data_IF_693105275249
#
_entry.id   IF_693105275249
#
_cell.length_a   1.000
_cell.length_b   1.000
_cell.length_c   1.000
_cell.angle_alpha   90.00
_cell.angle_beta   90.00
_cell.angle_gamma   90.00
#
_symmetry.space_group_name_H-M   'P 1'
#
loop_
_entity.id
_entity.type
_entity.pdbx_description
1 polymer ?
#
# COMPACT_ATOMS: atom_id res chain seq x y z
N UNK A 1 -10.17 -22.91 8.23
CA UNK A 1 -9.28 -22.29 8.90
C UNK A 1 -9.91 -22.31 10.29
N UNK A 2 -8.37 -21.85 11.48
CA UNK A 2 -8.74 -21.82 12.58
C UNK A 2 -9.28 -20.07 13.07
N UNK A 3 -9.54 -19.58 14.06
CA UNK A 3 -10.25 -18.01 14.30
C UNK A 3 -8.49 -17.77 14.46
N UNK A 4 -8.26 -16.57 14.15
CA UNK A 4 -7.09 -15.88 14.23
C UNK A 4 -7.36 -14.08 15.21
N UNK A 5 -6.60 -13.73 16.06
CA UNK A 5 -6.75 -12.27 15.79
C UNK A 5 -5.50 -11.31 15.21
N UNK A 6 -6.28 -10.69 13.89
CA UNK A 6 -5.03 -9.98 13.17
C UNK A 6 -4.80 -8.54 13.69
N UNK A 7 -3.18 -7.94 13.44
CA UNK A 7 -3.48 -6.46 14.03
C UNK A 7 -3.02 -6.06 12.97
N UNK A 8 -3.98 -5.09 12.26
CA UNK A 8 -3.58 -3.92 10.93
C UNK A 8 -3.13 -3.02 11.30
N UNK A 9 -2.20 -2.47 11.24
CA UNK A 9 -1.78 -1.07 11.27
C UNK A 9 -2.36 -0.11 10.50
N UNK A 10 -2.30 1.05 10.40
CA UNK A 10 -2.49 1.97 8.94
C UNK A 10 -3.95 1.32 8.65
N UNK A 11 -4.92 0.92 9.42
CA UNK A 11 -6.25 0.51 9.27
C UNK A 11 -6.85 1.23 8.55
N UNK A 12 -6.88 2.60 8.47
CA UNK A 12 -7.52 3.40 8.01
C UNK A 12 -7.46 4.03 6.64
N UNK A 13 -5.98 3.42 6.14
CA UNK A 13 -5.09 3.31 4.67
C UNK A 13 -5.90 2.67 3.99
N UNK A 14 -5.78 3.19 2.63
CA UNK A 14 -5.87 2.91 1.19
C UNK A 14 -5.93 1.11 1.33
N UNK A 15 -4.59 0.63 1.63
CA UNK A 15 -4.67 -0.87 1.18
C UNK A 15 -5.14 -1.50 2.74
N UNK A 16 -4.94 -1.18 3.70
CA UNK A 16 -5.50 -1.66 5.17
C UNK A 16 -6.92 -1.40 4.92
N UNK A 17 -7.45 -0.97 4.68
CA UNK A 17 -8.83 -0.27 4.77
C UNK A 17 -9.47 -2.05 3.35
N UNK A 18 -9.18 -1.88 2.68
CA UNK A 18 -9.66 -3.04 1.56
C UNK A 18 -9.00 -4.21 1.87
N UNK A 19 -7.65 -4.26 2.59
CA UNK A 19 -7.49 -5.60 3.32
C UNK A 19 -8.25 -5.78 4.56
N UNK A 20 -8.96 -5.25 5.39
CA UNK A 20 -9.70 -5.43 6.56
C UNK A 20 -10.90 -5.98 5.82
N UNK A 21 -11.63 -5.64 5.19
CA UNK A 21 -12.83 -6.08 4.09
C UNK A 21 -12.48 -7.26 3.57
N UNK A 22 -11.53 -7.84 3.35
CA UNK A 22 -11.24 -8.69 2.88
C UNK A 22 -11.27 -9.95 3.40
N UNK A 23 -10.49 -9.03 4.94
CA UNK A 23 -10.52 -10.69 6.02
C UNK A 23 -11.96 -10.78 6.34
N UNK A 24 -12.70 -10.23 6.87
CA UNK A 24 -13.98 -9.66 7.18
C UNK A 24 -14.62 -10.43 6.26
N UNK A 25 -15.21 -10.74 4.77
CA UNK A 25 -15.56 -11.71 3.74
C UNK A 25 -15.34 -12.48 3.91
N UNK A 26 -14.02 -13.12 4.02
CA UNK A 26 -13.24 -14.25 3.42
C UNK A 26 -12.99 -15.22 4.23
N UNK A 27 -12.32 -14.84 5.91
CA UNK A 27 -12.38 -15.56 6.82
C UNK A 27 -13.19 -15.21 8.11
N UNK A 28 -12.64 -16.42 9.23
CA UNK A 28 -13.46 -16.32 10.52
C UNK A 28 -12.27 -15.21 11.31
N UNK A 29 -11.69 -14.31 10.71
CA UNK A 29 -10.62 -13.94 11.39
C UNK A 29 -11.64 -12.51 12.89
N UNK A 30 -10.87 -12.56 13.73
CA UNK A 30 -11.24 -10.99 14.47
C UNK A 30 -10.07 -10.04 13.83
N UNK A 31 -9.84 -8.75 13.67
CA UNK A 31 -9.36 -7.80 13.05
C UNK A 31 -9.56 -6.69 14.56
N UNK A 32 -7.81 -6.39 14.65
CA UNK A 32 -7.78 -5.01 15.42
C UNK A 32 -7.04 -4.23 14.16
N UNK A 33 -7.64 -2.60 14.32
CA UNK A 33 -7.12 -1.81 13.38
C UNK A 33 -6.49 -0.72 14.16
N UNK A 34 -5.36 -0.61 14.08
CA UNK A 34 -4.48 0.17 14.73
C UNK A 34 -4.52 1.94 13.84
N UNK A 35 -4.25 2.74 14.25
CA UNK A 35 -4.48 3.26 13.11
C UNK A 35 -4.22 5.24 13.72
N UNK A 36 -3.37 6.11 13.22
CA UNK A 36 -3.01 7.24 13.93
C UNK A 36 -3.69 8.20 13.30
N UNK A 37 -4.57 8.12 12.04
CA UNK A 37 -5.59 9.35 11.20
C UNK A 37 -4.64 10.26 10.86
N UNK A 38 -3.63 9.64 10.50
CA UNK A 38 -2.81 11.03 10.11
C UNK A 38 -3.52 11.25 8.58
N UNK A 39 -2.72 11.89 7.43
CA UNK A 39 -3.24 13.12 6.18
C UNK A 39 -3.57 11.61 5.37
N UNK A 40 -3.50 10.45 5.29
CA UNK A 40 -3.86 9.26 4.75
C UNK A 40 -4.62 7.95 5.41
N UNK A 41 -4.31 8.51 6.59
CA UNK A 41 -5.65 7.52 7.27
C UNK A 41 -7.20 8.23 7.27
N UNK A 42 -8.03 7.46 6.84
CA UNK A 42 -9.22 8.42 6.68
C UNK A 42 -10.11 7.22 7.32
N UNK A 43 -10.98 7.62 8.40
CA UNK A 43 -12.27 6.69 9.06
C UNK A 43 -12.95 6.04 8.60
N UNK A 44 -13.74 7.21 7.28
CA UNK A 44 -14.45 6.83 6.44
C UNK A 44 -13.99 5.97 5.55
N UNK A 45 -12.76 5.53 5.24
CA UNK A 45 -12.74 4.39 5.05
C UNK A 45 -12.87 2.89 5.27
N UNK A 46 -13.62 3.22 6.65
CA UNK A 46 -13.96 1.86 7.32
C UNK A 46 -15.21 2.32 7.27
N UNK A 47 -16.04 3.54 6.94
CA UNK A 47 -17.25 3.48 7.67
C UNK A 47 -18.40 2.43 7.21
N UNK A 48 -18.25 1.39 6.00
CA UNK A 48 -19.43 0.49 6.26
C UNK A 48 -18.65 -0.71 6.56
N UNK A 49 -17.68 -1.29 7.29
CA UNK A 49 -17.41 -2.07 8.41
C UNK A 49 -16.87 -1.79 10.04
N UNK A 50 -16.91 -0.56 10.03
CA UNK A 50 -16.93 0.00 11.11
C UNK A 50 -17.48 -0.44 12.60
N UNK A 51 -18.73 -0.90 12.48
CA UNK A 51 -19.64 -1.64 13.60
C UNK A 51 -19.74 -3.03 13.58
N UNK A 52 -18.59 -3.88 12.57
CA UNK A 52 -18.92 -5.22 12.04
C UNK A 52 -18.17 -6.22 13.65
N UNK A 53 -19.09 -6.93 14.08
CA UNK A 53 -18.57 -7.25 15.36
C UNK A 53 -17.30 -8.29 15.63
N UNK A 54 -16.89 -8.38 14.32
CA UNK A 54 -14.99 -8.16 14.25
C UNK A 54 -13.91 -7.80 14.24
N UNK A 55 -14.89 -6.65 13.78
CA UNK A 55 -13.75 -5.69 13.60
C UNK A 55 -13.48 -4.37 14.84
N UNK A 56 -12.16 -4.04 15.81
CA UNK A 56 -12.04 -3.39 16.93
C UNK A 56 -11.18 -2.47 16.15
N UNK A 57 -11.61 -1.18 16.33
CA UNK A 57 -10.81 0.03 15.84
C UNK A 57 -10.13 0.43 17.45
N UNK A 58 -8.63 0.92 17.04
CA UNK A 58 -7.84 1.31 18.24
C UNK A 58 -7.12 2.96 17.63
N UNK A 59 -7.73 4.14 18.12
CA UNK A 59 -7.27 5.23 17.68
C UNK A 59 -5.54 5.75 18.19
N UNK A 60 -4.60 5.34 17.26
CA UNK A 60 -3.27 5.44 18.21
C UNK A 60 -2.12 5.44 16.95
N UNK A 61 -0.90 5.86 17.60
CA UNK A 61 0.26 5.73 16.90
C UNK A 61 1.49 4.79 17.23
N UNK A 62 1.69 4.08 15.75
CA UNK A 62 2.82 2.79 16.17
C UNK A 62 4.55 3.34 16.89
N UNK A 63 4.52 4.95 17.12
CA UNK A 63 5.16 5.44 17.62
C UNK A 63 5.04 5.18 19.23
N UNK A 64 4.42 4.84 19.42
CA UNK A 64 3.77 5.03 21.27
C UNK A 64 3.93 3.06 21.51
N UNK A 65 5.15 3.39 22.70
CA UNK A 65 5.66 1.70 22.60
C UNK A 65 4.71 1.64 24.11
N UNK A 66 4.41 2.36 24.84
CA UNK A 66 2.98 1.42 25.71
C UNK A 66 1.22 0.82 24.91
N UNK A 67 1.17 1.78 24.15
CA UNK A 67 -0.21 1.35 23.22
C UNK A 67 0.27 0.13 22.64
N UNK A 68 2.12 0.47 21.67
CA UNK A 68 1.89 -0.94 20.92
C UNK A 68 1.93 -2.38 21.69
N UNK A 69 2.64 -2.01 22.47
CA UNK A 69 2.45 -3.56 23.66
C UNK A 69 1.61 -3.81 24.10
N UNK A 70 0.47 -2.56 24.74
CA UNK A 70 -1.21 -3.20 24.49
C UNK A 70 -1.91 -3.82 23.51
N UNK A 71 -1.88 -3.41 22.58
CA UNK A 71 -2.02 -3.82 21.12
C UNK A 71 -1.52 -5.31 20.72
N UNK A 72 -0.68 -5.21 20.90
CA UNK A 72 0.30 -7.00 20.58
C UNK A 72 -0.41 -7.60 21.04
N UNK A 73 -0.27 -7.26 22.52
CA UNK A 73 -1.16 -8.38 23.59
C UNK A 73 -2.20 -8.96 22.98
N UNK A 74 -1.56 -10.77 23.00
CA UNK A 74 -3.13 -11.45 22.26
C UNK A 74 -3.58 -11.57 20.78
N UNK A 75 -2.50 -10.74 19.99
CA UNK A 75 -2.73 -11.17 18.78
C UNK A 75 -2.32 -12.55 17.90
N UNK A 76 -2.59 -12.97 17.24
CA UNK A 76 -1.49 -14.31 16.27
C UNK A 76 -1.04 -13.25 15.29
N UNK A 77 -1.34 -12.36 14.22
CA UNK A 77 -0.97 -12.42 13.56
C UNK A 77 -0.82 -10.94 13.36
N UNK A 78 0.36 -10.11 12.91
CA UNK A 78 0.75 -8.54 12.67
C UNK A 78 0.74 -8.27 10.95
N UNK A 79 -0.30 -7.22 10.65
CA UNK A 79 0.18 -6.52 8.83
C UNK A 79 1.12 -5.44 9.69
N UNK A 80 1.92 -5.11 9.33
CA UNK A 80 2.18 -3.39 9.72
C UNK A 80 2.18 -3.08 8.14
N UNK A 81 1.03 -1.70 7.99
CA UNK A 81 1.19 -1.19 6.97
C UNK A 81 1.44 0.34 7.05
N UNK A 82 1.34 0.45 8.78
CA UNK A 82 1.32 1.91 8.88
C UNK A 82 2.33 2.60 8.38
N UNK A 83 2.52 3.51 7.38
CA UNK A 83 3.44 4.82 6.84
C UNK A 83 3.13 5.95 6.65
N UNK A 84 3.65 6.96 6.66
CA UNK A 84 3.84 7.95 5.33
C UNK A 84 4.49 7.52 4.38
N UNK A 85 3.26 8.02 3.34
CA UNK A 85 3.90 7.21 1.54
C UNK A 85 3.45 8.22 0.89
N UNK A 86 3.65 9.61 1.25
CA UNK A 86 3.82 10.68 0.04
C UNK A 86 4.83 11.15 -0.39
N UNK A 87 5.36 10.60 -1.46
CA UNK A 87 6.67 10.58 -1.89
C UNK A 87 7.21 12.39 -2.13
N UNK A 88 6.13 13.12 -3.23
CA UNK A 88 6.35 14.23 -3.41
C UNK A 88 6.95 15.44 -1.77
N UNK A 89 5.19 14.89 -0.89
CA UNK A 89 5.80 15.70 0.66
C UNK A 89 7.42 15.21 1.07
N UNK A 90 7.60 14.03 1.07
CA UNK A 90 9.21 13.71 1.46
C UNK A 90 10.18 14.31 0.77
N UNK A 91 9.91 14.66 -0.22
CA UNK A 91 10.86 15.10 -0.90
C UNK A 91 11.28 16.89 -0.47
N UNK A 92 9.73 17.25 -0.42
CA UNK A 92 9.85 19.13 -0.60
C UNK A 92 10.00 19.41 1.04
N UNK A 93 9.39 18.91 1.76
CA UNK A 93 9.17 18.85 3.38
C UNK A 93 10.03 18.16 4.57
N UNK A 94 10.78 17.45 3.87
CA UNK A 94 11.51 16.78 4.62
C UNK A 94 11.66 15.12 4.89
N UNK A 95 12.56 14.81 5.76
CA UNK A 95 11.70 13.00 5.89
C UNK A 95 11.44 12.60 6.89
N UNK A 96 11.91 13.77 7.92
CA UNK A 96 11.54 13.12 9.43
C UNK A 96 10.38 12.57 9.69
N UNK A 97 9.55 12.58 9.70
CA UNK A 97 7.69 12.09 9.79
C UNK A 97 7.73 10.87 9.01
N UNK A 98 8.23 10.72 8.13
CA UNK A 98 9.49 9.21 7.11
C UNK A 98 9.90 8.15 8.03
N UNK A 99 10.93 9.03 8.50
CA UNK A 99 11.61 8.63 9.38
C UNK A 99 10.86 7.54 10.97
N UNK A 100 10.52 8.82 11.23
CA UNK A 100 9.85 8.43 12.93
C UNK A 100 8.73 7.34 12.64
N UNK A 101 8.07 7.66 11.82
CA UNK A 101 6.94 6.35 11.68
C UNK A 101 7.14 5.22 10.82
N UNK A 102 8.12 5.20 9.81
CA UNK A 102 8.24 4.08 9.03
C UNK A 102 9.83 3.25 9.38
N UNK A 103 10.34 3.95 10.23
CA UNK A 103 11.67 2.93 10.58
C UNK A 103 11.55 3.13 12.15
N UNK A 104 10.76 3.96 12.65
CA UNK A 104 10.81 3.72 14.04
C UNK A 104 9.71 3.20 14.65
N UNK A 105 8.72 3.21 14.11
CA UNK A 105 7.48 2.90 14.62
C UNK A 105 7.38 1.24 14.42
N UNK A 106 8.51 0.98 12.81
CA UNK A 106 8.40 -0.22 12.65
C UNK A 106 9.21 -0.88 13.93
N UNK A 107 10.33 -0.41 14.10
CA UNK A 107 11.17 -0.82 15.25
C UNK A 107 10.56 -1.04 16.85
N UNK A 108 9.45 -0.56 16.74
CA UNK A 108 8.86 -0.25 18.05
C UNK A 108 8.05 -1.58 17.72
N UNK A 109 7.43 -1.82 16.88
CA UNK A 109 6.60 -3.06 16.47
C UNK A 109 7.34 -4.28 16.97
N UNK A 110 8.46 -4.33 16.38
CA UNK A 110 9.52 -5.34 16.07
C UNK A 110 9.98 -5.87 17.30
N UNK A 111 10.06 -4.73 18.33
CA UNK A 111 10.73 -5.18 19.97
C UNK A 111 9.32 -5.78 20.61
N UNK A 112 8.26 -4.82 20.48
CA UNK A 112 6.60 -5.91 21.83
C UNK A 112 6.74 -7.24 21.20
N UNK A 113 7.04 -7.07 19.42
CA UNK A 113 6.93 -9.00 19.43
C UNK A 113 7.96 -10.29 19.80
N UNK A 114 8.94 -9.27 20.21
CA UNK A 114 10.24 -10.34 20.88
C UNK A 114 9.92 -11.05 22.53
N UNK A 115 8.84 -9.98 22.90
CA UNK A 115 8.11 -10.89 24.02
C UNK A 115 7.09 -11.55 24.09
N UNK A 116 5.95 -11.60 22.86
CA UNK A 116 4.70 -12.10 22.34
C UNK A 116 4.91 -13.09 21.81
N UNK A 117 3.47 -13.89 22.12
CA UNK A 117 3.41 -15.28 20.99
C UNK A 117 2.97 -14.64 20.15
N UNK A 118 2.91 -14.22 19.03
CA UNK A 118 2.99 -13.69 17.18
C UNK A 118 3.53 -14.90 16.82
N UNK A 119 2.57 -15.28 16.39
CA UNK A 119 2.74 -16.46 14.90
C UNK A 119 3.53 -15.88 13.88
N UNK A 120 3.19 -14.89 13.45
CA UNK A 120 3.84 -14.03 12.41
C UNK A 120 3.71 -12.41 12.43
N UNK A 121 4.33 -11.54 11.75
CA UNK A 121 4.62 -10.51 11.77
C UNK A 121 5.11 -10.32 9.84
N UNK A 122 3.92 -9.62 9.17
CA UNK A 122 4.15 -9.23 7.83
C UNK A 122 4.33 -7.58 8.15
N UNK A 123 5.83 -7.60 7.18
CA UNK A 123 5.96 -5.85 6.96
C UNK A 123 5.74 -5.44 5.39
N UNK A 124 4.17 -4.91 5.62
CA UNK A 124 4.31 -4.38 3.66
C UNK A 124 5.31 -3.17 3.74
N UNK A 125 6.48 -3.43 2.87
CA UNK A 125 7.09 -2.66 2.70
C UNK A 125 6.59 -2.05 1.29
N UNK A 126 7.61 -1.95 -0.29
CA UNK A 126 7.53 -1.22 -1.30
C UNK A 126 8.15 -1.58 -2.24
N UNK A 127 8.02 -1.68 -3.48
CA UNK A 127 8.20 -1.99 -4.85
C UNK A 127 9.80 -0.88 -5.22
N UNK A 128 9.06 0.52 -4.68
CA UNK A 128 9.81 1.58 -4.39
C UNK A 128 11.50 1.53 -3.70
N UNK A 129 11.99 0.48 -3.04
CA UNK A 129 12.67 0.27 -2.63
C UNK A 129 13.92 -0.44 -3.85
N UNK A 130 13.68 -0.65 -4.59
CA UNK A 130 14.52 -1.11 -5.65
C UNK A 130 14.86 0.01 -6.70
N UNK A 131 14.03 1.23 -6.27
CA UNK A 131 14.97 2.44 -7.60
C UNK A 131 14.21 2.12 -8.54
N UNK A 132 15.71 2.30 -10.07
CA UNK A 132 15.68 2.04 -11.41
C UNK A 132 15.89 0.69 -11.03
N UNK A 133 15.29 -0.28 -12.39
CA UNK A 133 15.48 -1.29 -12.52
C UNK A 133 16.44 -1.32 -13.16
N UNK A 134 17.84 -2.62 -12.79
CA UNK A 134 19.00 -3.11 -13.61
C UNK A 134 18.77 -3.95 -14.26
N UNK A 135 17.71 -4.60 -13.95
CA UNK A 135 17.24 -5.72 -14.88
C UNK A 135 15.52 -6.21 -14.83
N UNK A 136 15.16 -7.01 -15.67
CA UNK A 136 13.28 -6.70 -15.65
C UNK A 136 12.91 -8.69 -16.37
N UNK A 137 12.11 -8.99 -15.62
CA UNK A 137 11.35 -8.11 -14.11
C UNK A 137 12.72 -8.27 -13.22
N UNK A 138 11.97 -7.14 -12.26
CA UNK A 138 12.93 -7.04 -10.80
C UNK A 138 12.11 -8.33 -10.29
N UNK A 139 12.76 -9.26 -9.22
CA UNK A 139 12.68 -10.28 -8.26
C UNK A 139 13.34 -9.77 -7.16
N UNK A 140 12.79 -10.50 -6.32
CA UNK A 140 13.44 -10.06 -4.53
C UNK A 140 15.00 -9.77 -4.52
N UNK A 141 16.08 -10.57 -4.90
CA UNK A 141 17.47 -10.82 -5.37
C UNK A 141 17.82 -8.94 -5.86
N UNK A 142 16.92 -8.72 -6.53
CA UNK A 142 17.23 -6.65 -6.79
C UNK A 142 17.70 -5.85 -6.41
N UNK A 143 18.89 -5.40 -6.41
CA UNK A 143 19.17 -4.63 -5.53
C UNK A 143 18.36 -3.52 -4.98
N UNK A 144 18.62 -2.95 -3.80
CA UNK A 144 17.62 -1.88 -3.24
C UNK A 144 18.63 -0.69 -3.65
N UNK A 145 17.87 0.05 -4.17
CA UNK A 145 18.47 1.47 -4.54
C UNK A 145 17.34 2.57 -4.33
N UNK A 146 16.76 2.49 -3.33
CA UNK A 146 15.72 3.75 -3.45
C UNK A 146 16.09 5.52 -3.94
N UNK A 147 15.14 5.85 -4.71
CA UNK A 147 15.57 7.39 -5.24
C UNK A 147 14.87 8.45 -4.45
N UNK A 148 14.14 8.42 -3.39
CA UNK A 148 12.80 9.38 -2.66
C UNK A 148 13.42 8.81 -1.20
N UNK A 149 13.41 10.52 -0.37
CA UNK A 149 13.09 9.63 1.00
C UNK A 149 12.12 8.85 1.66
N UNK A 150 11.10 9.15 1.50
CA UNK A 150 10.10 7.74 1.10
C UNK A 150 10.70 6.73 1.22
N UNK A 151 11.14 6.15 -0.22
CA UNK A 151 11.55 4.70 -0.87
C UNK A 151 12.32 4.28 0.22
N UNK A 152 13.99 5.49 1.03
CA UNK A 152 14.58 4.84 2.04
C UNK A 152 14.27 4.94 3.28
N UNK A 153 12.98 5.04 4.09
CA UNK A 153 13.03 4.99 4.62
C UNK A 153 12.23 3.27 4.98
N UNK A 154 11.64 3.43 3.47
CA UNK A 154 11.01 2.43 3.16
C UNK A 154 12.18 0.66 3.20
N UNK A 155 13.22 0.94 2.73
CA UNK A 155 13.82 0.30 2.69
C UNK A 155 14.79 -0.19 3.88
N UNK A 156 15.04 1.40 4.86
CA UNK A 156 15.36 1.22 6.18
C UNK A 156 14.42 0.04 7.02
N UNK A 157 13.25 -0.03 6.77
CA UNK A 157 12.33 -0.73 8.00
C UNK A 157 12.65 -2.17 7.26
N UNK A 158 12.64 -2.38 5.97
CA UNK A 158 12.36 -3.53 5.22
C UNK A 158 13.70 -4.54 5.63
N UNK A 159 15.02 -3.70 5.51
CA UNK A 159 16.33 -4.18 6.00
C UNK A 159 15.94 -4.40 7.41
N UNK A 160 15.51 -3.78 8.48
CA UNK A 160 15.43 -3.85 9.92
C UNK A 160 14.75 -5.02 10.39
N UNK A 161 13.92 -5.04 9.57
CA UNK A 161 12.51 -6.11 9.79
C UNK A 161 13.55 -7.62 9.66
N UNK A 162 14.78 -7.70 8.47
CA UNK A 162 14.79 -9.23 8.34
C UNK A 162 16.42 -8.89 9.13
N UNK A 163 17.07 -7.94 9.75
CA UNK A 163 17.90 -7.91 10.63
C UNK A 163 17.04 -8.60 11.97
N UNK A 164 16.17 -8.20 12.22
CA UNK A 164 15.11 -8.82 13.60
C UNK A 164 14.81 -10.29 13.24
N UNK A 165 14.86 -10.59 11.99
CA UNK A 165 14.46 -11.83 11.88
C UNK A 165 15.66 -13.34 12.27
N UNK A 166 16.71 -12.70 11.22
CA UNK A 166 18.02 -12.94 11.43
C UNK A 166 18.81 -13.26 12.63
N UNK A 167 18.76 -12.03 13.60
CA UNK A 167 19.03 -11.77 14.73
C UNK A 167 18.61 -12.84 16.06
N UNK A 168 16.95 -12.82 15.78
CA UNK A 168 16.00 -13.04 16.94
C UNK A 168 15.33 -14.20 16.51
N UNK A 169 15.46 -14.31 15.42
CA UNK A 169 14.53 -16.15 14.93
C UNK A 169 12.76 -15.60 15.18
N UNK A 170 12.63 -14.42 14.67
CA UNK A 170 11.35 -13.42 15.12
C UNK A 170 10.43 -14.06 13.19
N UNK A 171 9.27 -14.52 13.83
CA UNK A 171 8.33 -14.89 12.53
C UNK A 171 8.05 -13.96 11.32
N UNK A 172 9.10 -13.00 10.60
CA UNK A 172 8.67 -12.11 9.92
C UNK A 172 8.72 -12.65 8.64
N UNK A 173 7.60 -11.94 7.79
CA UNK A 173 7.45 -11.63 5.94
C UNK A 173 7.63 -11.00 5.59
N UNK A 174 8.34 -10.57 4.86
CA UNK A 174 8.44 -9.00 3.87
C UNK A 174 7.81 -9.16 2.53
N UNK A 175 6.94 -8.03 2.53
CA UNK A 175 5.75 -7.57 1.07
C UNK A 175 6.95 -6.76 0.91
N UNK A 176 6.89 -6.75 -0.40
CA UNK A 176 7.19 -5.69 -1.41
C UNK A 176 5.94 -5.18 -2.77
N UNK A 177 4.84 -4.67 -2.31
CA UNK A 177 3.85 -4.85 -3.08
C UNK A 177 4.28 -3.75 -4.64
N UNK A 178 4.16 -4.32 -5.81
CA UNK A 178 4.58 -3.02 -7.02
C UNK A 178 2.96 -2.00 -6.97
N UNK A 179 2.47 -1.35 -7.81
CA UNK A 179 1.75 0.33 -7.82
C UNK A 179 0.57 -0.52 -7.33
N UNK A 180 -0.12 -0.20 -6.32
CA UNK A 180 -1.47 -0.90 -5.33
C UNK A 180 -2.43 0.67 -6.36
N UNK A 181 -3.58 -0.01 -6.63
CA UNK A 181 -4.82 1.17 -7.62
C UNK A 181 -6.19 -0.03 -7.48
N UNK A 182 -7.40 0.87 -6.94
CA UNK A 182 -8.39 1.10 -6.35
C UNK A 182 -9.49 1.92 -5.36
N UNK A 183 -10.43 1.07 -5.28
CA UNK A 183 -10.97 2.07 -4.04
C UNK A 183 -10.92 2.84 -3.17
N UNK A 184 -10.89 3.59 -2.79
CA UNK A 184 -10.60 4.63 -1.45
C UNK A 184 -8.83 4.78 -1.44
N UNK A 185 -7.95 4.65 -2.91
CA UNK A 185 -7.37 5.15 -3.00
C UNK A 185 -7.17 7.20 -2.89
N UNK A 186 -6.16 7.50 -2.15
CA UNK A 186 -6.07 8.95 -2.07
C UNK A 186 -6.04 9.72 -3.27
N UNK A 187 -6.46 10.18 -3.83
CA UNK A 187 -7.20 11.42 -4.83
C UNK A 187 -5.55 11.61 -5.61
N UNK A 188 -4.80 12.11 -4.60
CA UNK A 188 -3.08 12.71 -4.75
C UNK A 188 -2.37 11.66 -5.74
N UNK A 189 -3.06 10.46 -5.55
CA UNK A 189 -2.15 9.36 -6.52
C UNK A 189 -2.24 8.98 -8.43
N UNK A 190 -1.44 9.23 -8.88
CA UNK A 190 -2.65 9.07 -10.01
C UNK A 190 -3.30 8.74 -10.76
N UNK A 191 -3.92 7.32 -10.58
CA UNK A 191 -5.11 6.59 -11.64
C UNK A 191 -6.50 7.63 -10.76
N UNK A 192 -6.45 7.85 -9.35
CA UNK A 192 -7.42 8.46 -8.41
C UNK A 192 -7.58 10.07 -9.19
N UNK A 193 -6.37 10.51 -9.37
CA UNK A 193 -6.39 12.09 -9.89
C UNK A 193 -6.62 12.10 -11.47
N UNK A 194 -6.40 11.07 -12.20
CA UNK A 194 -7.16 11.29 -13.56
C UNK A 194 -8.70 10.60 -13.65
N UNK A 195 -9.42 9.90 -12.52
CA UNK A 195 -10.37 9.82 -12.73
C UNK A 195 -10.97 11.19 -11.98
N UNK A 196 -10.66 11.69 -10.88
CA UNK A 196 -11.50 12.88 -10.45
C UNK A 196 -11.40 14.26 -11.47
N UNK A 197 -10.24 14.59 -11.89
CA UNK A 197 -10.02 15.46 -12.97
C UNK A 197 -10.82 15.52 -13.82
N UNK A 198 -11.27 13.92 -14.13
CA UNK A 198 -11.79 13.63 -15.88
C UNK A 198 -12.88 14.06 -14.99
N UNK A 199 -13.63 13.66 -14.12
CA UNK A 199 -15.46 13.71 -13.58
C UNK A 199 -15.61 14.98 -13.50
N UNK A 200 -14.72 16.27 -13.76
CA UNK A 200 -14.78 17.91 -13.10
C UNK A 200 -14.55 18.20 -14.52
N UNK A 201 -14.26 17.85 -15.75
CA UNK A 201 -13.71 18.03 -16.70
C UNK A 201 -12.58 18.88 -16.88
N UNK A 202 -11.87 18.64 -15.90
CA UNK A 202 -10.36 19.06 -15.49
C UNK A 202 -9.27 18.51 -16.60
N UNK A 203 -7.71 19.61 -16.83
CA UNK A 203 -6.74 18.39 -17.42
C UNK A 203 -6.22 16.99 -16.95
N UNK A 204 -6.09 16.36 -17.32
CA UNK A 204 -5.26 15.02 -17.21
C UNK A 204 -3.80 15.63 -17.32
N UNK A 205 -3.03 15.97 -16.27
CA UNK A 205 -1.65 16.31 -16.51
C UNK A 205 -0.80 15.14 -16.66
N UNK A 206 -0.03 14.58 -17.02
CA UNK A 206 0.87 13.59 -17.89
C UNK A 206 2.25 14.21 -17.22
N UNK A 207 3.14 13.71 -16.87
CA UNK A 207 4.91 14.15 -16.73
C UNK A 207 5.33 13.70 -17.92
N UNK A 208 6.21 14.15 -19.00
CA UNK A 208 7.14 13.87 -19.91
C UNK A 208 6.10 13.62 -21.12
N UNK A 209 6.61 12.89 -21.64
CA UNK A 209 5.40 11.95 -22.73
C UNK A 209 4.58 10.95 -21.97
N UNK A 210 4.76 10.50 -20.99
CA UNK A 210 3.93 9.43 -20.65
C UNK A 210 4.64 7.92 -20.30
N UNK A 211 5.52 7.67 -21.06
CA UNK A 211 6.19 6.79 -21.43
C UNK A 211 6.96 6.08 -20.08
N UNK A 212 6.40 6.52 -19.07
CA UNK A 212 6.53 5.98 -18.07
C UNK A 212 5.72 4.70 -17.57
N UNK A 213 6.28 4.16 -17.54
CA UNK A 213 5.23 2.66 -16.38
C UNK A 213 5.48 1.81 -14.92
N UNK A 214 4.31 1.30 -15.19
CA UNK A 214 4.60 0.45 -13.36
C UNK A 214 3.49 -0.68 -13.56
N UNK A 215 3.72 -1.72 -13.31
CA UNK A 215 3.13 -2.73 -12.89
C UNK A 215 2.15 -2.24 -11.89
N UNK A 216 0.60 -2.05 -12.21
CA UNK A 216 -0.40 -2.00 -11.42
C UNK A 216 -1.02 -3.48 -10.75
N UNK A 217 -1.41 -3.28 -9.81
CA UNK A 217 -1.53 -4.00 -8.67
C UNK A 217 -3.05 -3.66 -8.58
N UNK A 218 -3.90 -4.48 -8.87
CA UNK A 218 -5.72 -4.22 -8.07
C UNK A 218 -5.41 -4.80 -6.66
N UNK A 219 -6.00 -3.41 -5.87
CA UNK A 219 -5.84 -3.59 -4.27
C UNK A 219 -6.38 -4.86 -3.48
N UNK A 220 -7.70 -5.42 -4.26
CA UNK A 220 -8.15 -6.65 -3.83
C UNK A 220 -7.39 -7.99 -4.17
N UNK A 221 -6.46 -8.09 -5.19
CA UNK A 221 -5.76 -8.72 -5.27
C UNK A 221 -4.45 -9.00 -4.35
N UNK A 222 -4.03 -7.62 -3.98
CA UNK A 222 -3.10 -7.27 -2.78
C UNK A 222 -3.59 -7.73 -1.68
N UNK A 223 -4.82 -7.64 -1.44
CA UNK A 223 -5.46 -8.39 -0.17
C UNK A 223 -5.32 -9.90 0.05
N UNK A 224 -5.44 -10.24 -1.16
CA UNK A 224 -5.86 -12.09 -1.94
C UNK A 224 -4.14 -12.55 -1.07
N UNK A 225 -3.07 -11.75 -2.12
CA UNK A 225 -1.84 -12.23 -1.52
C UNK A 225 -1.34 -12.07 0.01
N UNK A 226 -1.69 -10.91 0.82
CA UNK A 226 -1.63 -11.01 2.00
C UNK A 226 -2.40 -12.13 2.73
N UNK A 227 -3.61 -12.35 2.72
CA UNK A 227 -4.54 -13.74 3.03
C UNK A 227 -2.94 -15.02 2.81
N UNK A 228 -3.28 -15.08 1.53
CA UNK A 228 -2.33 -16.42 1.11
C UNK A 228 -0.97 -16.17 2.48
N UNK A 229 0.10 -14.93 2.45
CA UNK A 229 0.71 -15.45 3.20
C UNK A 229 0.62 -15.54 4.61
N UNK A 230 -0.88 -15.15 5.37
CA UNK A 230 -1.08 -15.52 6.48
C UNK A 230 -1.37 -17.18 6.90
N UNK A 231 -2.08 -17.14 5.65
CA UNK A 231 -2.37 -18.88 5.64
C UNK A 231 -1.16 -20.33 5.14
N UNK A 232 0.21 -19.39 4.94
CA UNK A 232 0.75 -20.37 4.33
C UNK A 232 1.79 -21.25 5.73
N UNK A 233 2.05 -22.49 5.49
CA UNK A 233 2.61 -22.73 6.53
C UNK A 233 3.70 -22.11 6.82
N UNK A 234 4.18 -21.90 8.11
CA UNK A 234 5.11 -20.64 8.30
C UNK A 234 6.80 -21.00 8.56
N UNK A 235 7.53 -22.13 8.03
CA UNK A 235 8.19 -22.38 7.32
C UNK A 235 8.28 -22.52 6.06
N UNK A 236 7.39 -22.18 5.44
CA UNK A 236 7.62 -22.05 3.79
C UNK A 236 7.75 -20.24 4.24
N UNK A 237 7.52 -19.19 4.64
CA UNK A 237 7.60 -17.95 4.24
C UNK A 237 8.52 -16.96 5.53
N UNK A 238 8.37 -17.78 6.47
CA UNK A 238 9.65 -17.16 7.37
C UNK A 238 10.82 -16.53 6.78
N UNK A 239 11.27 -15.53 7.18
CA UNK A 239 12.38 -15.35 6.49
C UNK A 239 12.23 -14.37 5.42
N UNK A 240 11.45 -14.61 4.63
CA UNK A 240 11.11 -14.10 2.86
C UNK A 240 11.01 -13.09 3.14
N UNK A 241 11.24 -12.42 1.50
CA UNK A 241 10.86 -11.41 1.08
C UNK A 241 10.17 -11.85 0.03
N UNK A 242 8.82 -10.94 -0.54
CA UNK A 242 8.11 -11.46 -1.65
C UNK A 242 7.00 -10.26 -2.28
N UNK A 243 7.16 -10.31 -3.73
CA UNK A 243 6.63 -9.38 -4.12
C UNK A 243 5.66 -9.48 -4.71
N UNK A 244 4.63 -8.49 -5.37
CA UNK A 244 3.11 -8.83 -5.25
C UNK A 244 3.39 -8.00 -6.36
N UNK A 245 2.86 -8.30 -7.20
CA UNK A 245 3.22 -7.80 -8.77
C UNK A 245 1.95 -8.69 -9.62
N UNK A 246 2.25 -8.19 -10.81
CA UNK A 246 1.08 -8.54 -12.13
C UNK A 246 2.03 -9.21 -12.95
N UNK A 247 3.32 -8.55 -12.92
CA UNK A 247 4.42 -8.95 -13.97
C UNK A 247 3.60 -7.93 -15.36
N UNK A 248 2.98 -7.03 -14.97
CA UNK A 248 2.78 -6.78 -16.57
C UNK A 248 2.70 -5.13 -16.08
N UNK A 249 3.10 -4.19 -17.27
CA UNK A 249 3.34 -2.80 -16.71
C UNK A 249 2.33 -2.07 -17.99
N UNK A 250 2.07 -1.10 -17.63
CA UNK A 250 1.01 -0.23 -18.31
C UNK A 250 1.90 1.36 -18.50
N UNK A 251 1.50 2.10 -19.52
CA UNK A 251 2.31 3.69 -19.68
C UNK A 251 1.45 4.57 -18.72
N UNK A 252 1.48 5.31 -17.77
CA UNK A 252 0.73 6.28 -17.33
C UNK A 252 -0.16 7.15 -18.51
N UNK A 253 0.34 8.01 -19.68
CA UNK A 253 -0.50 8.36 -20.60
C UNK A 253 -1.84 7.44 -21.05
N UNK A 254 -0.98 6.08 -21.45
CA UNK A 254 -2.76 5.10 -21.46
C UNK A 254 -3.59 4.64 -20.63
N UNK A 255 -2.96 4.80 -19.38
CA UNK A 255 -4.26 4.64 -18.35
C UNK A 255 -4.61 6.14 -18.62
N UNK A 256 -4.28 7.34 -18.41
CA UNK A 256 -4.85 8.63 -19.11
C UNK A 256 -6.00 8.42 -19.93
N UNK A 257 -5.32 7.52 -21.23
CA UNK A 257 -6.53 7.95 -22.64
C UNK A 257 -7.37 6.49 -21.81
N UNK A 258 -7.22 5.42 -21.15
CA UNK A 258 -8.41 4.84 -20.59
C UNK A 258 -9.17 5.36 -20.06
N UNK A 259 -8.89 5.71 -18.89
CA UNK A 259 -9.69 7.01 -17.85
C UNK A 259 -10.81 7.82 -18.58
N UNK A 260 -10.33 8.18 -19.43
CA UNK A 260 -11.45 9.58 -20.33
C UNK A 260 -12.56 8.94 -21.73
N UNK A 261 -11.89 7.41 -21.97
CA UNK A 261 -12.44 6.92 -22.76
C UNK A 261 -13.81 6.30 -21.85
N UNK A 262 -13.69 5.55 -20.71
CA UNK A 262 -14.34 5.01 -19.93
C UNK A 262 -15.58 6.47 -19.03
N UNK A 263 -14.87 7.36 -19.06
CA UNK A 263 -15.89 8.16 -18.58
C UNK A 263 -16.32 9.18 -19.63
N UNK A 264 -16.05 8.99 -21.04
CA UNK A 264 -17.15 9.69 -21.84
C UNK A 264 -16.19 10.72 -22.44
N UNK A 265 -15.31 11.20 -21.70
CA UNK A 265 -14.50 12.20 -21.93
C UNK A 265 -13.42 12.31 -23.05
N UNK A 266 -13.27 14.03 -23.15
CA UNK A 266 -12.11 13.79 -25.06
C UNK A 266 -10.84 14.14 -24.77
N UNK A 267 -10.35 13.22 -25.36
CA UNK A 267 -8.58 12.64 -25.84
C UNK A 267 -8.21 14.35 -25.24
N UNK A 268 -8.43 15.30 -25.84
CA UNK A 268 -8.05 16.87 -25.76
C UNK A 268 -7.87 17.38 -23.88
N UNK A 269 -8.32 16.53 -23.13
CA UNK A 269 -8.46 16.87 -21.68
C UNK A 269 -6.88 16.23 -21.08
N UNK A 270 -6.00 15.44 -22.04
CA UNK A 270 -4.18 14.73 -21.99
C UNK A 270 -3.78 16.41 -22.03
N UNK A 271 -3.11 16.75 -20.91
CA UNK A 271 -2.10 17.93 -21.29
C UNK A 271 -0.56 17.10 -20.72
N UNK A 272 0.05 16.91 -21.52
CA UNK A 272 1.28 16.55 -21.24
C UNK A 272 2.13 17.97 -20.59
N UNK A 273 3.11 17.56 -19.13
CA UNK A 273 4.25 18.60 -18.82
C UNK A 273 5.58 18.36 -18.34
N UNK A 274 6.17 18.68 -17.85
CA UNK A 274 7.36 19.26 -17.68
C UNK A 274 7.80 17.63 -17.33
N UNK A 275 9.15 17.03 -17.57
CA UNK A 275 9.50 15.44 -16.27
C UNK A 275 9.74 16.14 -15.54
N UNK A 276 9.68 14.82 -14.30
CA UNK A 276 9.90 15.26 -12.98
C UNK A 276 11.37 14.55 -12.86
N UNK A 277 11.92 15.55 -11.72
CA UNK A 277 13.57 14.94 -11.60
C UNK A 277 13.41 13.52 -10.75
N UNK A 278 14.36 12.65 -11.22
CA UNK A 278 14.59 11.16 -10.30
C UNK A 278 13.30 10.44 -11.12
N UNK A 279 12.54 10.61 -12.15
CA UNK A 279 11.10 9.69 -12.68
C UNK A 279 12.09 8.28 -13.20
N UNK A 280 11.35 7.35 -12.57
CA UNK A 280 11.78 5.98 -12.55
C UNK A 280 11.19 5.39 -14.14
N UNK A 281 12.10 5.30 -15.22
CA UNK A 281 11.16 4.90 -16.19
C UNK A 281 10.12 3.96 -16.56
N UNK A 282 10.30 2.47 -16.10
CA UNK A 282 9.75 1.05 -15.73
C UNK A 282 9.99 0.62 -14.43
N UNK A 283 8.97 -0.34 -14.26
CA UNK A 283 8.78 -0.47 -12.77
C UNK A 283 7.92 -2.14 -13.05
N UNK A 284 8.56 -3.02 -13.25
CA UNK A 284 7.81 -4.34 -13.68
C UNK A 284 8.53 -5.35 -12.57
N UNK A 285 7.88 -5.94 -11.89
CA UNK A 285 7.88 -7.00 -10.75
C UNK A 285 7.49 -8.55 -11.66
N UNK A 286 8.75 -9.31 -10.45
CA UNK A 286 8.67 -10.79 -10.98
C UNK A 286 7.35 -11.39 -10.19
N UNK A 287 6.48 -12.24 -10.47
CA UNK A 287 5.69 -13.11 -9.76
C UNK A 287 5.95 -14.33 -9.12
N UNK A 288 6.87 -14.63 -9.79
CA UNK A 288 7.71 -16.16 -10.01
C UNK A 288 7.41 -16.79 -8.22
N UNK A 289 8.49 -16.22 -7.23
CA UNK A 289 8.23 -16.20 -5.60
C UNK A 289 6.55 -16.45 -5.34
N UNK A 290 5.92 -15.73 -5.47
CA UNK A 290 4.55 -15.95 -4.82
C UNK A 290 3.76 -16.63 -5.41
N UNK A 291 4.02 -17.24 -6.47
CA UNK A 291 3.17 -18.42 -7.40
C UNK A 291 4.16 -19.60 -6.68
N UNK A 292 5.29 -20.02 -6.92
CA UNK A 292 6.41 -21.09 -6.46
C UNK A 292 5.90 -21.38 -4.47
N UNK A 293 5.56 -20.02 -3.33
CA UNK A 293 5.68 -20.31 -2.33
C UNK A 293 4.23 -20.54 -1.68
N UNK A 294 3.49 -19.55 -2.36
CA UNK A 294 1.76 -19.20 -2.00
C UNK A 294 0.48 -20.09 -3.17
N UNK A 295 0.99 -20.06 -3.91
CA UNK A 295 0.28 -20.48 -5.48
C UNK A 295 -0.71 -19.36 -5.39
N UNK A 296 -0.02 -17.95 -5.39
CA UNK A 296 -0.74 -16.77 -5.50
C UNK A 296 -0.38 -15.82 -6.96
N UNK A 297 -1.51 -15.68 -8.10
CA UNK A 297 -1.14 -14.89 -8.66
C UNK A 297 -2.02 -13.84 -8.74
N UNK A 298 -1.97 -12.82 -9.35
CA UNK A 298 -2.85 -11.75 -9.72
C UNK A 298 -4.29 -12.10 -10.78
N UNK A 299 -5.44 -12.12 -10.29
CA UNK A 299 -6.55 -12.49 -11.34
C UNK A 299 -7.09 -11.22 -12.02
N UNK A 300 -6.88 -9.89 -11.34
CA UNK A 300 -7.81 -8.82 -11.79
C UNK A 300 -7.23 -8.62 -12.95
N UNK A 301 -7.47 -9.00 -14.01
CA UNK A 301 -7.11 -7.61 -15.17
C UNK A 301 -6.75 -6.23 -15.09
N UNK A 302 -6.73 -5.36 -15.33
CA UNK A 302 -6.18 -3.83 -15.44
C UNK A 302 -7.04 -3.28 -15.93
N UNK A 303 -8.19 -3.50 -16.67
CA UNK A 303 -9.22 -2.92 -17.35
C UNK A 303 -10.52 -3.19 -16.19
N UNK A 304 -10.72 -4.73 -15.84
CA UNK A 304 -11.65 -4.57 -15.31
C UNK A 304 -11.83 -3.87 -13.55
N UNK A 305 -10.17 -3.92 -12.86
CA UNK A 305 -9.68 -3.14 -12.11
C UNK A 305 -10.16 -1.62 -11.63
N UNK A 306 -9.58 -1.04 -13.47
CA UNK A 306 -10.12 0.60 -13.56
C UNK A 306 -11.16 0.65 -13.48
N UNK A 307 -12.49 -0.08 -14.46
CA UNK A 307 -13.67 -0.20 -14.52
C UNK A 307 -14.20 0.25 -12.74
N UNK A 308 -13.72 -1.02 -11.83
CA UNK A 308 -14.45 -0.68 -10.51
C UNK A 308 -14.14 0.48 -10.17
N UNK A 309 -12.84 1.15 -10.47
CA UNK A 309 -12.22 2.18 -9.14
C UNK A 309 -12.93 3.09 -9.93
N UNK A 310 -12.82 3.51 -11.07
CA UNK A 310 -13.98 4.85 -11.78
C UNK A 310 -15.27 4.42 -11.73
N UNK A 311 -15.95 3.19 -11.39
CA UNK A 311 -17.06 2.93 -10.81
C UNK A 311 -17.20 3.82 -9.49
N UNK A 312 -16.51 3.50 -8.92
CA UNK A 312 -16.41 3.92 -7.25
C UNK A 312 -15.96 5.03 -7.18
N UNK A 313 -15.28 5.82 -7.83
CA UNK A 313 -15.45 7.52 -7.35
C UNK A 313 -16.56 7.87 -7.96
N UNK A 314 -17.20 7.65 -8.83
CA UNK A 314 -18.23 8.22 -9.03
C UNK A 314 -19.01 8.29 -8.08
N UNK A 315 -19.51 6.74 -7.27
CA UNK A 315 -20.29 6.36 -6.60
C UNK A 315 -20.38 7.78 -5.15
N UNK A 316 -18.49 7.43 -4.76
CA UNK A 316 -18.41 7.98 -3.65
C UNK A 316 -18.11 9.52 -4.11
N UNK A 317 -18.50 10.43 -4.42
CA UNK A 317 -17.92 11.63 -5.05
C UNK A 317 -17.60 12.65 -3.56
N UNK A 318 -19.00 12.51 -2.77
CA UNK A 318 -18.77 13.12 -1.31
C UNK A 318 -17.19 13.22 -0.66
N UNK A 319 -17.07 11.64 -0.67
CA UNK A 319 -15.80 11.31 0.31
C UNK A 319 -14.37 11.86 -0.81
N UNK A 320 -14.34 11.94 -1.97
CA UNK A 320 -12.93 12.75 -2.31
C UNK A 320 -12.51 13.88 -2.78
N UNK A 321 -14.41 14.32 -2.65
CA UNK A 321 -14.57 15.99 -2.15
C UNK A 321 -13.87 16.33 -0.91
N UNK A 322 -13.66 15.68 -0.34
CA UNK A 322 -13.85 16.20 1.38
C UNK A 322 -12.18 16.07 1.05
N UNK A 323 -11.35 15.32 0.48
CA UNK A 323 -9.96 15.34 0.77
C UNK A 323 -9.09 16.10 0.11
N UNK A 324 -10.16 16.51 -1.53
CA UNK A 324 -9.30 17.89 -2.13
C UNK A 324 -9.68 19.39 -1.51
N UNK A 325 -10.56 19.14 -0.73
CA UNK A 325 -11.08 20.57 0.06
C UNK A 325 -10.01 20.41 1.06
N UNK A 326 -9.65 19.49 1.61
CA UNK A 326 -8.41 19.88 3.32
C UNK A 326 -7.29 19.94 2.72
N UNK A 327 -7.05 19.14 1.21
CA UNK A 327 -5.07 20.02 0.86
C UNK A 327 -5.12 21.14 0.80
N UNK A 328 -6.35 22.05 -0.53
CA UNK A 328 -6.74 23.24 -0.90
C UNK A 328 -6.37 24.24 0.44
N UNK A 329 -6.91 23.79 1.37
CA UNK A 329 -6.51 24.39 2.87
C UNK A 329 -4.83 24.51 3.30
N UNK A 330 -4.42 23.29 3.42
CA UNK A 330 -2.94 22.93 4.08
C UNK A 330 -2.44 23.73 3.11
N UNK A 331 -2.55 23.76 1.88
CA UNK A 331 -1.42 24.87 1.25
C UNK A 331 -1.49 26.35 0.94
N UNK A 332 -3.14 26.94 1.33
CA UNK A 332 -2.92 28.10 1.52
C UNK A 332 -2.74 28.59 2.63
N UNK A 333 -2.26 28.19 3.88
CA UNK A 333 -1.66 28.62 5.21
C UNK A 333 -0.19 28.64 5.23
#
# INVERSE_FOLDING_TARGET
MAQKRVLVTGGAGFISSNFIRHLLRATPYEVVSLDALTYAGNIENLADVISHERLSFVHGDIRDDELVREVVAGVDVIVNAAAESHVEKSIAEGAREFVTTNVEGTQILLDAIRGAAVERFILISSSEVYGTARYEPMDEEHPLDPRSPYAATKAGADRLAYAYHVTYDLPIVIVRPFNNYGPRQHPEKVIPRFITQALDDEPLTVHGDGCASRDWLYVEDDAEAIEAIIEAPIDVVMGETINVATGMDIPVAEIAERVLEMLGRPSTLRENVEERPGQVCRHVGSTDKAERLLGWRSRTRFEDGLERTVAWYRENEAWWRTLLGTEARAFSS
#
